data_IF_836198874712
#
_entry.id   IF_836198874712
#
_cell.length_a   1.000
_cell.length_b   1.000
_cell.length_c   1.000
_cell.angle_alpha   90.00
_cell.angle_beta   90.00
_cell.angle_gamma   90.00
#
_symmetry.space_group_name_H-M   'P 1'
#
loop_
_entity.id
_entity.type
_entity.pdbx_description
1 polymer ?
#
# COMPACT_ATOMS: atom_id res chain seq x y z
N UNK A 1 6.22 19.24 17.17
CA UNK A 1 5.43 17.93 17.47
C UNK A 1 6.91 16.65 17.49
N UNK A 2 7.01 16.13 18.78
CA UNK A 2 7.67 15.10 19.57
C UNK A 2 8.16 14.12 18.54
N UNK A 3 9.48 13.69 18.10
CA UNK A 3 9.55 12.25 17.07
C UNK A 3 8.87 10.73 17.52
N UNK A 4 8.35 11.10 18.85
CA UNK A 4 7.86 9.43 19.43
C UNK A 4 6.18 9.42 18.58
N UNK A 5 5.69 10.84 18.64
CA UNK A 5 4.08 10.99 18.15
C UNK A 5 4.39 10.88 16.32
N UNK A 6 5.28 11.03 15.77
CA UNK A 6 5.51 10.92 14.10
C UNK A 6 5.71 9.48 13.65
N UNK A 7 6.41 9.21 14.47
CA UNK A 7 6.51 7.46 14.76
C UNK A 7 5.70 6.35 14.87
N UNK A 8 4.66 6.79 15.69
CA UNK A 8 3.53 6.28 15.58
C UNK A 8 2.45 6.54 14.84
N UNK A 9 2.36 8.12 14.50
CA UNK A 9 1.22 7.79 13.31
C UNK A 9 1.77 8.00 12.10
N UNK A 10 2.80 7.14 11.85
CA UNK A 10 3.74 6.86 10.31
C UNK A 10 3.86 8.24 9.77
N UNK A 11 3.84 9.36 10.26
CA UNK A 11 4.02 11.21 9.40
C UNK A 11 5.46 11.42 9.32
N UNK A 12 5.67 11.78 8.15
CA UNK A 12 6.90 12.61 7.56
C UNK A 12 7.69 11.66 7.37
N UNK A 13 9.19 11.40 8.27
CA UNK A 13 10.27 10.55 7.87
C UNK A 13 9.87 8.80 7.92
N UNK A 14 8.49 8.76 8.52
CA UNK A 14 8.17 6.89 9.09
C UNK A 14 6.80 6.90 7.97
N UNK A 15 6.41 7.50 7.10
CA UNK A 15 5.78 7.21 5.71
C UNK A 15 5.82 5.64 5.43
N UNK A 16 4.86 4.77 5.09
CA UNK A 16 5.21 3.86 4.00
C UNK A 16 4.33 3.94 2.74
N UNK A 17 4.94 3.78 1.82
CA UNK A 17 4.22 3.74 0.55
C UNK A 17 4.49 2.60 -0.25
N UNK A 18 2.72 1.99 -0.85
CA UNK A 18 3.03 1.17 -1.39
C UNK A 18 2.41 1.26 -2.74
N UNK A 19 1.21 -0.30 -3.38
CA UNK A 19 0.33 0.36 -4.30
C UNK A 19 -0.62 -0.93 -4.51
N UNK A 20 -1.92 -0.59 -4.54
CA UNK A 20 -3.34 -1.64 -4.63
C UNK A 20 -2.72 -2.29 -6.16
N UNK A 21 -2.97 -3.28 -6.27
CA UNK A 21 -3.06 -4.49 -7.18
C UNK A 21 -4.74 -5.26 -7.12
N UNK A 22 -5.00 -5.06 -8.52
CA UNK A 22 -6.40 -5.76 -8.72
C UNK A 22 -6.11 -6.32 -10.11
N UNK A 23 -6.25 -7.87 -9.58
CA UNK A 23 -5.65 -8.80 -11.29
C UNK A 23 -6.97 -9.68 -11.15
N UNK A 24 -7.74 -10.26 -12.49
CA UNK A 24 -8.56 -11.43 -12.88
C UNK A 24 -7.92 -12.09 -13.43
N UNK A 25 -8.59 -13.43 -13.18
CA UNK A 25 -8.09 -14.56 -13.96
C UNK A 25 -8.96 -15.39 -15.01
N UNK A 26 -8.23 -16.36 -15.95
CA UNK A 26 -9.11 -16.88 -16.30
C UNK A 26 -10.27 -18.08 -15.80
N UNK A 27 -11.21 -18.02 -16.25
CA UNK A 27 -12.36 -18.82 -15.90
C UNK A 27 -12.33 -20.10 -15.77
N UNK A 28 -11.62 -20.81 -16.51
CA UNK A 28 -11.05 -22.47 -17.04
C UNK A 28 -10.28 -22.81 -16.18
N UNK A 29 -9.58 -22.09 -15.34
CA UNK A 29 -8.60 -22.64 -14.62
C UNK A 29 -8.61 -23.68 -13.33
N UNK A 30 -8.03 -24.61 -13.34
CA UNK A 30 -7.64 -25.70 -12.14
C UNK A 30 -7.66 -25.49 -10.72
N UNK A 31 -8.06 -25.53 -10.02
CA UNK A 31 -8.27 -24.83 -8.33
C UNK A 31 -6.35 -25.74 -8.02
N UNK A 32 -5.68 -26.42 -8.47
CA UNK A 32 -4.38 -26.84 -8.12
C UNK A 32 -3.87 -25.77 -9.01
N UNK A 33 -3.61 -25.34 -10.13
CA UNK A 33 -3.15 -24.69 -10.85
C UNK A 33 -3.09 -23.33 -9.89
N UNK A 34 -4.51 -22.80 -10.06
CA UNK A 34 -4.14 -21.13 -8.98
C UNK A 34 -3.85 -20.95 -7.76
N UNK A 35 -3.91 -21.98 -6.95
CA UNK A 35 -3.04 -22.50 -5.20
C UNK A 35 -1.60 -22.34 -5.86
N UNK A 36 -0.90 -23.72 -6.50
CA UNK A 36 0.41 -23.07 -7.14
C UNK A 36 0.89 -22.17 -7.67
N UNK A 37 0.16 -21.51 -8.40
CA UNK A 37 0.27 -19.45 -8.63
C UNK A 37 -0.03 -18.88 -7.32
N UNK A 38 -0.58 -18.87 -6.58
CA UNK A 38 -0.63 -17.95 -5.38
C UNK A 38 0.81 -18.06 -4.62
N UNK A 39 1.29 -19.51 -4.32
CA UNK A 39 2.39 -19.83 -4.15
C UNK A 39 4.01 -19.32 -4.44
N UNK A 40 3.88 -19.15 -5.83
CA UNK A 40 4.87 -18.70 -6.89
C UNK A 40 4.81 -17.37 -6.73
N UNK A 41 3.53 -17.07 -6.82
CA UNK A 41 3.65 -15.35 -6.55
C UNK A 41 3.98 -14.49 -5.20
N UNK A 42 3.91 -15.56 -4.37
CA UNK A 42 4.14 -14.64 -3.03
C UNK A 42 5.61 -15.33 -2.81
N UNK A 43 6.04 -16.31 -3.26
CA UNK A 43 7.82 -16.61 -3.42
C UNK A 43 8.39 -15.98 -3.95
N UNK A 44 8.05 -15.83 -5.83
CA UNK A 44 8.91 -15.41 -6.44
C UNK A 44 8.75 -13.76 -6.82
N UNK A 45 7.15 -13.11 -6.52
CA UNK A 45 7.22 -12.06 -7.23
C UNK A 45 7.37 -11.14 -5.93
N UNK A 46 6.71 -11.54 -4.51
CA UNK A 46 6.54 -10.33 -3.90
C UNK A 46 7.97 -10.65 -2.14
N UNK A 47 8.55 -12.51 -2.18
CA UNK A 47 9.28 -11.95 -0.77
C UNK A 47 10.68 -12.24 -1.41
N UNK A 48 11.18 -12.75 -2.57
CA UNK A 48 12.13 -12.89 -3.55
C UNK A 48 12.66 -11.27 -3.52
N UNK A 49 12.17 -9.83 -3.40
CA UNK A 49 12.58 -8.63 -3.89
C UNK A 49 12.05 -7.88 -2.37
N UNK A 50 11.78 -8.53 -1.20
CA UNK A 50 11.36 -8.38 0.20
C UNK A 50 10.35 -7.38 0.26
N UNK A 51 9.02 -7.99 -0.57
CA UNK A 51 7.97 -7.12 -0.46
C UNK A 51 6.93 -7.76 0.32
N UNK A 52 6.07 -7.19 0.48
CA UNK A 52 5.04 -8.26 1.07
C UNK A 52 3.59 -7.51 0.70
N UNK A 53 2.86 -8.66 -0.02
CA UNK A 53 1.13 -8.45 -0.15
C UNK A 53 0.13 -8.79 0.73
N UNK A 54 -0.35 -7.93 0.97
CA UNK A 54 -1.82 -7.78 1.98
C UNK A 54 -2.85 -7.95 1.12
N UNK A 55 -3.89 -9.19 0.81
CA UNK A 55 -5.02 -9.02 -0.20
C UNK A 55 -5.54 -10.51 -0.21
N UNK A 56 -6.71 -10.54 -0.93
CA UNK A 56 -7.50 -11.91 -0.98
C UNK A 56 -8.21 -11.46 -1.96
N UNK A 57 -8.65 -13.20 -2.21
CA UNK A 57 -9.84 -13.09 -3.43
C UNK A 57 -9.82 -14.64 -4.00
N UNK A 58 -10.83 -14.79 -4.96
CA UNK A 58 -11.08 -15.63 -5.55
C UNK A 58 -10.71 -15.89 -7.09
N UNK A 59 -10.67 -17.18 -7.66
CA UNK A 59 -10.91 -17.23 -9.08
C UNK A 59 -11.99 -16.74 -9.83
N UNK A 60 -12.65 -16.56 -9.34
CA UNK A 60 -13.91 -16.34 -10.10
C UNK A 60 -14.38 -14.82 -9.92
N UNK A 61 -13.60 -14.28 -9.27
CA UNK A 61 -14.08 -12.91 -8.77
C UNK A 61 -13.15 -11.72 -9.17
N UNK A 62 -11.32 -12.07 -9.33
CA UNK A 62 -10.23 -11.86 -8.90
C UNK A 62 -9.86 -11.77 -7.54
N UNK A 63 -8.73 -11.30 -7.55
CA UNK A 63 -7.33 -10.78 -6.34
C UNK A 63 -7.58 -9.55 -6.59
N UNK A 64 -7.72 -9.41 -5.26
CA UNK A 64 -7.39 -7.63 -4.64
C UNK A 64 -6.34 -7.66 -3.24
N UNK A 65 -5.55 -5.98 -3.36
CA UNK A 65 -4.49 -6.25 -2.11
C UNK A 65 -3.54 -4.78 -2.39
N UNK A 66 -2.78 -5.21 -1.40
CA UNK A 66 -2.12 -4.06 -1.42
C UNK A 66 -0.68 -4.75 -1.61
N UNK A 67 0.36 -3.97 -2.07
CA UNK A 67 1.88 -4.62 -2.29
C UNK A 67 2.60 -3.12 -1.49
N UNK A 68 3.82 -4.01 -0.71
CA UNK A 68 4.21 -3.17 0.14
C UNK A 68 5.89 -3.51 0.20
N UNK A 69 6.69 -2.23 0.63
CA UNK A 69 8.11 -3.53 1.13
C UNK A 69 7.85 -4.18 2.88
N UNK A 70 8.48 -5.04 2.67
CA UNK A 70 8.65 -5.16 4.56
C UNK A 70 9.28 -4.53 5.06
N UNK A 71 10.59 -3.92 5.02
CA UNK A 71 11.52 -2.92 5.67
C UNK A 71 10.48 -2.01 6.05
N UNK A 72 10.72 -1.60 7.61
CA UNK A 72 10.57 -0.30 8.29
C UNK A 72 10.74 0.88 7.92
N UNK A 73 9.65 1.73 6.56
CA UNK A 73 10.17 2.93 6.17
C UNK A 73 10.88 2.78 4.84
N UNK A 74 10.91 1.88 4.11
CA UNK A 74 10.93 1.47 2.69
C UNK A 74 9.91 1.68 2.11
N UNK A 75 9.68 2.89 1.20
CA UNK A 75 8.53 2.81 0.20
C UNK A 75 8.93 2.38 -0.84
N UNK A 76 7.89 1.82 -1.43
CA UNK A 76 7.82 0.87 -3.00
C UNK A 76 8.33 1.92 -4.26
N UNK A 77 9.37 1.30 -4.48
CA UNK A 77 9.97 2.09 -6.46
C UNK A 77 8.97 1.71 -7.43
N UNK A 78 9.27 2.53 -8.33
CA UNK A 78 8.67 2.38 -9.40
C UNK A 78 9.09 0.47 -10.36
N UNK A 79 10.78 1.06 -9.59
CA UNK A 79 11.20 -0.55 -10.47
C UNK A 79 10.67 -2.14 -9.97
N UNK A 80 10.14 -1.88 -8.56
CA UNK A 80 9.39 -3.25 -8.00
C UNK A 80 7.82 -3.44 -8.60
N UNK A 81 7.37 -2.15 -8.72
CA UNK A 81 6.18 -2.27 -9.56
C UNK A 81 5.99 -2.35 -10.58
N UNK A 82 6.85 -2.40 -11.50
CA UNK A 82 7.34 -2.70 -13.28
C UNK A 82 7.33 -4.48 -13.19
N UNK A 83 8.30 -4.60 -11.74
CA UNK A 83 8.73 -6.22 -11.74
C UNK A 83 7.71 -7.35 -11.04
N UNK A 84 6.84 -6.51 -10.08
CA UNK A 84 5.34 -7.33 -10.05
C UNK A 84 4.10 -7.16 -11.72
N UNK A 85 3.90 -5.86 -12.09
CA UNK A 85 3.35 -6.05 -13.05
C UNK A 85 3.73 -7.15 -14.09
N UNK A 86 4.97 -7.09 -14.51
CA UNK A 86 5.61 -7.90 -15.70
C UNK A 86 5.55 -9.43 -15.22
N UNK A 87 5.80 -9.81 -13.91
CA UNK A 87 5.51 -11.20 -13.66
C UNK A 87 3.99 -11.64 -13.79
N UNK A 88 3.09 -10.66 -13.49
CA UNK A 88 1.81 -11.24 -13.35
C UNK A 88 1.16 -11.18 -14.92
N UNK A 89 1.73 -10.23 -15.81
CA UNK A 89 1.30 -10.43 -17.31
C UNK A 89 2.32 -11.47 -17.74
N UNK A 90 3.08 -11.98 -17.55
CA UNK A 90 3.67 -13.25 -18.03
C UNK A 90 3.37 -14.71 -17.74
N UNK A 91 2.51 -14.75 -17.09
CA UNK A 91 1.76 -15.84 -16.44
C UNK A 91 0.11 -16.02 -16.87
N UNK A 92 0.01 -17.18 -18.14
CA UNK A 92 -1.17 -17.52 -18.79
C UNK A 92 -2.59 -17.71 -18.08
N UNK A 93 -2.48 -17.80 -16.85
CA UNK A 93 -4.03 -17.60 -15.55
C UNK A 93 -4.56 -16.50 -15.68
N UNK A 94 -3.27 -15.21 -15.80
CA UNK A 94 -4.08 -14.24 -15.62
C UNK A 94 -4.34 -13.22 -17.04
N UNK A 95 -5.62 -13.02 -16.65
CA UNK A 95 -6.46 -11.83 -17.95
C UNK A 95 -6.44 -10.65 -17.92
N UNK A 96 -6.16 -10.21 -16.73
CA UNK A 96 -5.83 -8.60 -16.02
C UNK A 96 -5.07 -8.56 -15.46
N UNK A 97 -4.22 -7.62 -15.07
CA UNK A 97 -4.06 -6.97 -14.23
C UNK A 97 -4.26 -5.15 -14.29
N UNK A 98 -4.53 -4.84 -12.81
CA UNK A 98 -4.62 -3.39 -12.75
C UNK A 98 -3.68 -2.90 -11.37
N UNK A 99 -2.95 -2.03 -11.55
CA UNK A 99 -1.70 -1.77 -10.78
C UNK A 99 -2.69 0.41 -10.17
N UNK A 100 -2.35 0.70 -9.17
CA UNK A 100 -2.95 1.66 -8.64
C UNK A 100 -0.87 2.60 -9.16
N UNK A 101 -1.75 3.68 -8.76
CA UNK A 101 -0.08 4.65 -8.26
C UNK A 101 0.37 4.24 -7.09
N UNK A 102 1.77 4.20 -6.87
CA UNK A 102 2.03 4.48 -5.21
C UNK A 102 1.51 5.29 -4.09
N UNK A 103 0.90 5.14 -2.94
CA UNK A 103 -0.66 5.48 -2.51
C UNK A 103 0.50 4.98 -0.84
N UNK A 104 -0.35 6.23 0.10
CA UNK A 104 0.31 6.11 1.51
C UNK A 104 -0.68 5.11 1.98
N UNK A 105 0.05 3.82 2.81
CA UNK A 105 -0.85 2.47 3.20
C UNK A 105 -1.62 3.06 4.19
N UNK A 106 -1.35 3.89 5.45
CA UNK A 106 -1.86 4.42 6.34
C UNK A 106 -3.09 5.54 6.16
N UNK A 107 -2.83 6.23 5.51
CA UNK A 107 -3.76 7.42 5.15
C UNK A 107 -4.38 7.32 4.03
N UNK A 108 -4.68 6.76 3.02
CA UNK A 108 -4.84 6.07 1.56
C UNK A 108 -4.98 7.29 0.92
N UNK A 109 -5.85 7.30 -0.35
CA UNK A 109 -5.33 8.53 -1.78
C UNK A 109 -6.09 9.53 -0.98
N UNK A 110 -4.93 10.71 -0.68
CA UNK A 110 -5.23 11.85 -0.62
C UNK A 110 -3.45 12.29 -0.96
N UNK A 111 -3.66 13.43 -1.79
CA UNK A 111 -2.60 13.86 -2.91
C UNK A 111 -1.08 14.00 -2.22
N UNK A 112 -0.06 14.17 -2.24
CA UNK A 112 1.44 13.75 -2.13
C UNK A 112 2.11 15.14 -1.88
N UNK A 113 1.01 16.25 -1.45
CA UNK A 113 1.19 17.50 -1.31
C UNK A 113 0.17 18.01 -0.73
N UNK A 114 -0.75 18.23 0.93
CA UNK A 114 0.53 19.26 1.28
C UNK A 114 0.96 18.77 3.16
N UNK A 115 2.27 19.36 3.06
CA UNK A 115 2.71 19.73 4.43
C UNK A 115 2.35 20.52 4.39
N UNK A 116 1.04 21.08 5.50
CA UNK A 116 0.74 22.02 6.14
C UNK A 116 0.10 21.45 7.51
N UNK A 117 1.01 21.23 8.64
CA UNK A 117 -0.05 21.59 9.95
C UNK A 117 -0.51 22.66 9.35
N UNK A 118 -2.03 23.10 9.93
CA UNK A 118 -2.12 24.00 10.71
C UNK A 118 -1.04 24.55 11.23
N UNK A 119 -0.59 25.48 11.21
CA UNK A 119 0.38 25.96 12.21
C UNK A 119 -0.68 26.35 13.61
N UNK A 120 -0.21 26.02 15.04
CA UNK A 120 -1.25 26.49 15.87
C UNK A 120 -1.42 27.38 15.80
N UNK A 121 -2.58 27.99 15.42
CA UNK A 121 -3.32 29.32 15.61
C UNK A 121 -3.55 29.67 16.74
N UNK A 122 -2.67 30.40 17.18
CA UNK A 122 -2.13 31.76 18.45
C UNK A 122 -4.07 31.83 18.91
N UNK A 123 -4.78 31.05 19.58
CA UNK A 123 -5.90 31.62 20.00
C UNK A 123 -5.23 32.23 21.36
N UNK A 124 -4.89 33.69 21.49
CA UNK A 124 -5.26 34.34 22.45
C UNK A 124 -5.85 34.22 23.89
N UNK A 125 -5.53 34.82 24.93
CA UNK A 125 -6.01 33.88 26.00
C UNK A 125 -7.51 34.43 25.81
N UNK A 126 -8.69 34.36 26.34
CA UNK A 126 -9.97 34.92 26.65
C UNK A 126 -9.30 34.79 27.82
N UNK A 127 -9.20 36.37 28.72
CA UNK A 127 -9.42 36.61 30.27
C UNK A 127 -10.68 36.12 31.19
N UNK A 128 -10.00 35.75 32.30
CA UNK A 128 -11.05 35.35 33.19
C UNK A 128 -12.39 36.44 33.67
N UNK A 129 -13.57 36.38 33.77
CA UNK A 129 -13.99 37.18 34.33
C UNK A 129 -14.55 36.75 35.91
N UNK A 130 -14.25 37.24 36.80
CA UNK A 130 -14.15 37.33 38.23
C UNK A 130 -14.47 39.11 38.65
N UNK A 131 -15.44 38.90 39.33
CA UNK A 131 -15.68 40.35 40.54
C UNK A 131 -16.42 41.46 39.14
N UNK A 132 -17.91 41.02 39.81
CA UNK A 132 -18.27 42.24 40.22
C UNK A 132 -19.59 41.33 41.17
#
# INVERSE_FOLDING_TARGET
>A
MKKRLRKKKHLGEFRQFGFELTCRFQTDVPVERFDRFVDEFIADAIEADGLTFGGGGDLKRGWSGVVSRDHRYASITEEDREHVHGWLLGQEIVAAVELSEPCDLWHGSGPLEKSALPEATHRAGQPDPTAA
#
